data_IF_059492343329
#
_entry.id   IF_059492343329
#
_cell.length_a   1.000
_cell.length_b   1.000
_cell.length_c   1.000
_cell.angle_alpha   90.00
_cell.angle_beta   90.00
_cell.angle_gamma   90.00
#
_symmetry.space_group_name_H-M   'P 1'
#
loop_
_entity.id
_entity.type
_entity.pdbx_description
1 polymer ?
#
# COMPACT_ATOMS: atom_id res chain seq x y z
N UNK A 1 18.83 16.25 -9.48
CA UNK A 1 18.04 15.31 -10.27
C UNK A 1 17.41 14.32 -9.59
N UNK A 2 16.25 14.36 -9.95
CA UNK A 2 14.79 13.99 -8.84
C UNK A 2 14.84 13.01 -9.80
N UNK A 3 15.19 11.43 -8.73
CA UNK A 3 14.57 10.14 -9.59
C UNK A 3 13.18 10.04 -9.98
N UNK A 4 13.05 9.33 -10.62
CA UNK A 4 11.84 8.71 -11.30
C UNK A 4 11.09 7.87 -11.05
N UNK A 5 10.35 7.11 -10.63
CA UNK A 5 9.91 5.97 -9.98
C UNK A 5 9.07 5.71 -11.39
N UNK A 6 9.35 5.31 -11.95
CA UNK A 6 8.68 4.72 -13.92
C UNK A 6 8.63 3.36 -13.32
N UNK A 7 7.12 3.08 -12.74
CA UNK A 7 6.38 1.53 -12.59
C UNK A 7 5.08 2.13 -12.75
N UNK A 8 4.17 0.93 -13.11
CA UNK A 8 3.02 1.09 -13.53
C UNK A 8 1.86 1.17 -12.53
N UNK A 9 0.88 1.75 -12.56
CA UNK A 9 -0.39 1.97 -11.62
C UNK A 9 -1.06 0.56 -11.19
N UNK A 10 -1.34 0.16 -10.25
CA UNK A 10 -1.94 -1.03 -10.18
C UNK A 10 -3.53 -0.20 -10.41
N UNK A 11 -4.32 -1.74 -10.35
CA UNK A 11 -5.91 -1.49 -10.09
C UNK A 11 -6.14 -2.23 -8.87
N UNK A 12 -6.68 -1.26 -7.84
CA UNK A 12 -7.28 -1.72 -6.34
C UNK A 12 -8.12 -2.25 -6.83
N UNK A 13 -8.80 -2.72 -7.26
CA UNK A 13 -9.97 -3.96 -7.67
C UNK A 13 -9.43 -5.09 -7.31
N UNK A 14 -8.21 -5.67 -7.94
CA UNK A 14 -7.39 -6.54 -7.84
C UNK A 14 -7.02 -7.28 -6.91
N UNK A 15 -7.17 -6.45 -5.74
CA UNK A 15 -6.89 -6.54 -4.47
C UNK A 15 -7.69 -7.71 -3.58
N UNK A 16 -7.14 -8.70 -3.19
CA UNK A 16 -8.28 -9.51 -2.30
C UNK A 16 -7.83 -9.32 -0.73
N UNK A 17 -8.55 -10.43 0.13
CA UNK A 17 -8.02 -10.58 1.46
C UNK A 17 -6.77 -10.91 1.77
N UNK A 18 -6.22 -10.39 2.26
CA UNK A 18 -4.49 -10.77 2.85
C UNK A 18 -3.60 -10.69 1.47
N UNK A 19 -3.76 -9.72 0.55
CA UNK A 19 -3.30 -9.22 -0.15
C UNK A 19 -1.47 -8.23 0.45
N UNK A 20 -0.86 -8.84 0.44
CA UNK A 20 0.38 -8.02 1.05
C UNK A 20 0.69 -6.67 0.59
N UNK A 21 1.05 -5.80 1.34
CA UNK A 21 1.34 -4.19 1.47
C UNK A 21 2.23 -3.94 1.57
N UNK A 22 3.00 -3.14 1.18
CA UNK A 22 4.26 -1.91 1.64
C UNK A 22 3.75 -0.23 1.41
N UNK A 23 3.91 0.22 2.77
CA UNK A 23 3.38 1.84 2.74
C UNK A 23 5.01 2.55 3.06
N UNK A 24 4.75 3.56 1.75
CA UNK A 24 5.87 4.27 2.31
C UNK A 24 5.55 6.15 2.55
N UNK A 25 5.73 6.37 3.39
CA UNK A 25 5.46 7.90 4.06
C UNK A 25 6.20 8.60 4.62
N UNK A 26 6.01 9.97 5.01
CA UNK A 26 7.09 10.62 6.12
C UNK A 26 6.11 11.07 6.87
N UNK A 27 6.16 10.54 8.12
CA UNK A 27 5.25 10.16 9.51
C UNK A 27 6.03 11.41 10.18
N UNK A 28 5.87 12.13 10.67
CA UNK A 28 6.63 13.86 11.63
C UNK A 28 7.82 13.68 10.86
N UNK A 29 7.90 14.25 9.28
CA UNK A 29 9.26 14.56 8.73
C UNK A 29 10.17 13.18 8.36
N UNK A 30 10.31 11.62 9.32
CA UNK A 30 10.99 10.91 9.21
C UNK A 30 10.82 10.26 7.66
N UNK A 31 11.35 9.77 7.11
CA UNK A 31 11.08 8.45 5.58
C UNK A 31 10.77 7.43 6.16
N UNK A 32 9.42 6.61 6.32
CA UNK A 32 9.67 4.98 6.72
C UNK A 32 8.74 4.51 6.00
N UNK A 33 9.06 3.24 6.43
CA UNK A 33 8.46 1.64 5.28
C UNK A 33 7.87 1.06 6.74
N UNK A 34 6.82 0.96 5.99
CA UNK A 34 5.67 -0.39 6.64
C UNK A 34 4.75 -1.48 5.85
N UNK A 35 4.89 -2.73 6.60
CA UNK A 35 4.14 -3.48 5.90
C UNK A 35 2.97 -4.15 6.82
N UNK A 36 2.21 -4.37 5.86
CA UNK A 36 0.66 -5.03 6.12
C UNK A 36 -0.05 -5.87 5.29
N UNK A 37 -1.62 -6.45 5.39
CA UNK A 37 -2.12 -6.96 4.27
C UNK A 37 -3.64 -5.97 4.35
N UNK A 38 -4.30 -6.58 3.01
CA UNK A 38 -5.25 -5.84 2.76
C UNK A 38 -6.49 -6.50 3.49
N UNK A 39 -6.99 -5.93 4.81
CA UNK A 39 -8.16 -5.98 5.86
C UNK A 39 -9.79 -5.47 5.23
N UNK A 40 -9.85 -5.43 4.29
CA UNK A 40 -11.33 -4.91 3.79
C UNK A 40 -11.17 -4.67 2.10
N UNK A 41 -10.91 -5.55 0.77
CA UNK A 41 -11.03 -4.98 -0.47
C UNK A 41 -12.18 -4.44 -1.16
N UNK A 42 -11.81 -3.71 -1.89
CA UNK A 42 -13.12 -3.60 -2.62
C UNK A 42 -14.51 -2.13 -1.44
N UNK A 43 -14.02 -1.71 -1.11
CA UNK A 43 -14.72 -1.15 -0.23
C UNK A 43 -15.74 -0.58 -0.16
N UNK A 44 -15.54 0.01 -1.92
CA UNK A 44 -16.25 0.99 -2.40
C UNK A 44 -16.59 0.66 -3.87
N UNK A 45 -17.68 1.33 -4.80
CA UNK A 45 -17.58 1.05 -6.25
C UNK A 45 -16.30 1.39 -6.86
N UNK A 46 -15.22 2.05 -6.32
CA UNK A 46 -14.31 2.55 -6.63
C UNK A 46 -12.90 1.93 -6.65
N UNK A 47 -12.86 0.72 -5.44
CA UNK A 47 -11.72 -0.11 -5.47
C UNK A 47 -11.14 0.16 -4.19
N UNK A 48 -11.57 1.31 -3.46
CA UNK A 48 -11.20 1.52 -1.78
C UNK A 48 -11.05 0.29 -0.91
N UNK A 49 -9.65 0.39 -0.31
CA UNK A 49 -9.68 -0.61 0.46
C UNK A 49 -8.71 -0.37 1.53
N UNK A 50 -9.29 -1.30 2.53
CA UNK A 50 -8.38 -0.96 4.17
C UNK A 50 -7.18 -1.99 4.52
N UNK A 51 -6.77 -1.58 4.91
CA UNK A 51 -4.86 -2.47 5.71
C UNK A 51 -4.84 -1.88 6.75
N UNK A 52 -3.84 -3.50 7.59
CA UNK A 52 -3.75 -3.11 9.00
C UNK A 52 -2.36 -2.59 9.48
N UNK A 53 -1.46 -1.91 8.55
CA UNK A 53 -0.70 -1.59 8.51
C UNK A 53 -0.29 -0.41 9.82
N UNK A 54 0.45 0.17 10.48
CA UNK A 54 0.68 0.90 11.51
C UNK A 54 0.89 1.93 11.05
N UNK A 55 -0.56 3.14 11.01
CA UNK A 55 -0.73 4.03 10.28
C UNK A 55 -0.81 5.21 11.17
N UNK A 56 0.48 6.43 10.74
CA UNK A 56 0.30 7.18 11.69
C UNK A 56 0.21 8.86 11.10
N UNK A 57 0.09 10.17 11.02
CA UNK A 57 0.09 11.09 10.51
C UNK A 57 1.30 11.15 9.83
N UNK A 58 1.17 11.42 8.56
CA UNK A 58 2.35 11.44 7.84
C UNK A 58 2.11 10.63 6.72
N UNK A 59 1.84 9.72 6.51
CA UNK A 59 1.42 8.58 5.77
C UNK A 59 0.30 9.05 4.38
N UNK A 60 -0.19 9.91 4.87
CA UNK A 60 -1.78 10.92 3.96
C UNK A 60 -1.38 11.31 2.50
N UNK A 61 -1.60 10.92 1.24
CA UNK A 61 -0.83 10.68 -0.10
C UNK A 61 0.83 10.13 -0.24
N UNK A 62 0.81 9.36 0.39
CA UNK A 62 2.21 8.13 0.70
C UNK A 62 1.80 7.16 -0.05
N UNK A 63 3.04 6.14 -0.64
CA UNK A 63 2.95 5.33 -1.74
C UNK A 63 2.35 4.36 -1.44
N UNK A 64 1.41 3.13 -1.69
CA UNK A 64 1.29 2.14 -1.37
C UNK A 64 1.64 1.38 -2.60
N UNK A 65 2.19 -0.19 -2.20
CA UNK A 65 2.13 -0.88 -3.54
C UNK A 65 2.14 -2.40 -2.69
N UNK A 66 1.52 -3.16 -3.60
CA UNK A 66 0.73 -4.44 -3.41
C UNK A 66 1.43 -5.45 -4.12
N UNK A 67 1.88 -6.64 -3.42
CA UNK A 67 2.96 -7.61 -4.05
C UNK A 67 1.38 -8.50 -4.76
N UNK A 68 1.88 -8.18 -5.95
CA UNK A 68 0.99 -9.47 -6.81
C UNK A 68 1.52 -11.09 -7.07
N UNK A 69 0.71 -11.61 -6.80
CA UNK A 69 0.60 -13.47 -6.90
C UNK A 69 1.11 -13.64 -5.76
N UNK A 70 0.98 -12.55 -4.53
CA UNK A 70 1.00 -12.84 -3.10
C UNK A 70 3.03 -13.07 -2.59
N UNK A 71 3.81 -13.31 -1.46
CA UNK A 71 4.78 -13.62 -1.24
C UNK A 71 5.09 -14.90 -0.96
N UNK A 72 5.76 -16.15 -2.05
CA UNK A 72 6.25 -17.24 -2.17
C UNK A 72 6.58 -17.45 -0.45
N UNK A 73 5.97 -18.53 0.20
CA UNK A 73 6.31 -19.22 1.43
C UNK A 73 6.54 -18.31 2.85
N UNK A 74 5.57 -17.15 2.41
CA UNK A 74 5.49 -16.18 3.93
C UNK A 74 4.01 -16.80 4.46
#
# INVERSE_FOLDING_TARGET
MIPIFNYPLGNAKDLEWGSFVYLIGYPRGYKMITKGIVSNPNRDKNGAFMIDAPFNRGFSGGIVLAVKDGVPNF
#
